data_IF_277780942055
#
_entry.id   IF_277780942055
#
_cell.length_a   1.000
_cell.length_b   1.000
_cell.length_c   1.000
_cell.angle_alpha   90.00
_cell.angle_beta   90.00
_cell.angle_gamma   90.00
#
_symmetry.space_group_name_H-M   'P 1'
#
loop_
_entity.id
_entity.type
_entity.pdbx_description
1 polymer ?
#
# COMPACT_ATOMS: atom_id res chain seq x y z
N UNK A 1 14.60 -9.33 -8.86
CA UNK A 1 13.02 -10.14 -8.20
C UNK A 1 12.83 -12.02 -9.22
N UNK A 2 12.66 -12.84 -8.31
CA UNK A 2 12.32 -13.69 -9.03
C UNK A 2 11.20 -14.66 -10.17
N UNK A 3 11.08 -14.46 -11.41
CA UNK A 3 9.71 -14.46 -12.24
C UNK A 3 8.92 -15.62 -11.19
N UNK A 4 8.99 -16.42 -10.92
CA UNK A 4 8.23 -17.17 -10.00
C UNK A 4 7.38 -16.70 -8.62
N UNK A 5 8.19 -15.59 -8.30
CA UNK A 5 7.76 -14.80 -7.16
C UNK A 5 6.72 -13.69 -7.79
N UNK A 6 6.67 -13.55 -8.87
CA UNK A 6 6.08 -12.54 -9.41
C UNK A 6 4.62 -13.15 -9.88
N UNK A 7 4.73 -14.19 -10.49
CA UNK A 7 3.16 -15.28 -11.00
C UNK A 7 2.37 -15.59 -9.68
N UNK A 8 3.56 -15.53 -8.38
CA UNK A 8 2.49 -16.18 -6.86
C UNK A 8 1.54 -14.68 -6.45
N UNK A 9 2.32 -13.88 -6.59
CA UNK A 9 1.40 -12.37 -6.41
C UNK A 9 0.82 -11.91 -7.29
N UNK A 10 0.84 -12.26 -8.43
CA UNK A 10 -0.48 -11.76 -9.56
C UNK A 10 -1.87 -12.82 -9.69
N UNK A 11 -1.66 -14.01 -8.88
CA UNK A 11 -2.71 -15.09 -9.06
C UNK A 11 -3.65 -14.63 -7.65
N UNK A 12 -3.26 -14.12 -6.85
CA UNK A 12 -3.81 -14.11 -5.37
C UNK A 12 -4.39 -13.02 -4.66
N UNK A 13 -3.91 -11.85 -5.24
CA UNK A 13 -4.28 -10.49 -4.96
C UNK A 13 -5.23 -9.43 -5.58
N UNK A 14 -6.23 -9.15 -4.94
CA UNK A 14 -6.88 -8.10 -6.33
C UNK A 14 -7.35 -7.43 -5.38
N UNK A 15 -6.67 -5.71 -6.09
CA UNK A 15 -6.83 -4.63 -5.96
C UNK A 15 -8.33 -4.41 -6.42
N UNK A 16 -9.05 -3.04 -6.03
CA UNK A 16 -10.09 -2.52 -6.86
C UNK A 16 -8.97 -1.84 -8.26
N UNK A 17 -9.83 -2.21 -9.11
CA UNK A 17 -9.74 -2.71 -10.50
C UNK A 17 -8.35 -2.95 -10.87
N UNK A 18 -8.35 -4.36 -11.36
CA UNK A 18 -6.90 -4.99 -11.69
C UNK A 18 -5.96 -4.51 -11.88
N UNK A 19 -5.59 -3.40 -10.99
CA UNK A 19 -3.87 -3.39 -10.61
C UNK A 19 -3.15 -4.08 -10.01
N UNK A 20 -1.98 -4.59 -10.18
CA UNK A 20 -1.20 -5.80 -9.73
C UNK A 20 -0.30 -5.52 -9.32
N UNK A 21 0.30 -4.88 -8.01
CA UNK A 21 1.22 -3.84 -7.25
C UNK A 21 2.57 -5.02 -7.31
N UNK A 22 3.75 -4.74 -8.22
CA UNK A 22 4.70 -5.15 -7.91
C UNK A 22 6.28 -4.95 -7.60
N UNK A 23 6.18 -3.81 -7.63
CA UNK A 23 7.50 -2.76 -7.17
C UNK A 23 7.86 -2.40 -5.69
N UNK A 24 8.23 -3.15 -5.08
CA UNK A 24 9.34 -2.59 -3.62
C UNK A 24 8.99 -2.92 -2.60
N UNK A 25 8.44 -3.81 -2.08
CA UNK A 25 8.07 -4.52 -1.10
C UNK A 25 9.45 -4.16 -0.23
N UNK A 26 9.87 -3.76 0.87
CA UNK A 26 11.32 -3.52 1.42
C UNK A 26 11.64 -5.14 2.25
N UNK A 27 12.73 -5.52 1.89
CA UNK A 27 13.64 -7.17 2.15
C UNK A 27 12.59 -7.10 3.54
N UNK A 28 13.00 -6.40 4.91
CA UNK A 28 13.04 -6.34 6.03
C UNK A 28 11.39 -6.80 6.11
N UNK A 29 10.35 -5.59 5.73
CA UNK A 29 9.15 -6.04 5.38
C UNK A 29 8.69 -7.12 4.87
N UNK A 30 9.33 -8.14 3.89
CA UNK A 30 8.96 -8.86 3.22
C UNK A 30 9.31 -9.89 4.84
N UNK A 31 10.45 -10.47 4.93
CA UNK A 31 10.66 -11.20 5.60
C UNK A 31 10.39 -11.20 6.94
N UNK A 32 9.52 -9.95 7.59
CA UNK A 32 8.47 -9.84 9.05
C UNK A 32 7.27 -10.15 8.33
N UNK A 33 6.49 -10.80 7.63
CA UNK A 33 5.34 -10.87 6.75
C UNK A 33 5.46 -12.18 6.77
N UNK A 34 6.64 -12.43 6.10
CA UNK A 34 6.82 -14.17 6.26
C UNK A 34 6.98 -15.06 7.15
N UNK A 35 7.40 -14.61 8.44
CA UNK A 35 7.59 -14.93 9.61
C UNK A 35 6.29 -14.98 10.87
N UNK A 36 5.31 -14.04 10.21
CA UNK A 36 4.24 -14.43 10.31
C UNK A 36 3.00 -15.28 9.94
N UNK A 37 3.37 -16.66 10.56
CA UNK A 37 2.47 -18.19 10.78
C UNK A 37 1.43 -18.11 10.38
N UNK A 38 0.97 -18.38 8.70
CA UNK A 38 -0.44 -18.38 8.36
C UNK A 38 -1.40 -18.50 9.58
N UNK A 39 -1.95 -17.31 9.80
CA UNK A 39 -2.93 -17.60 11.19
C UNK A 39 -4.04 -18.53 11.01
N UNK A 40 -4.74 -17.86 9.91
CA UNK A 40 -6.33 -18.04 9.10
C UNK A 40 -6.63 -19.33 7.99
N UNK A 41 -7.16 -20.14 8.03
CA UNK A 41 -7.70 -21.31 7.86
C UNK A 41 -8.20 -20.78 5.62
N UNK A 42 -8.66 -19.29 5.79
CA UNK A 42 -9.07 -18.45 4.97
C UNK A 42 -7.94 -17.95 4.25
N UNK A 43 -6.33 -17.97 4.84
CA UNK A 43 -5.73 -17.74 3.60
C UNK A 43 -4.77 -16.04 4.09
N UNK A 44 -5.89 -15.44 4.48
CA UNK A 44 -5.34 -13.94 5.19
C UNK A 44 -4.21 -14.15 6.24
N UNK A 45 -3.35 -13.28 5.42
CA UNK A 45 -1.95 -13.25 6.10
C UNK A 45 -2.84 -12.41 8.11
N UNK A 46 -3.77 -11.16 8.17
CA UNK A 46 -4.13 -10.81 8.85
C UNK A 46 -5.17 -10.71 9.83
N UNK A 47 -5.40 -11.47 10.46
CA UNK A 47 -6.95 -12.02 10.60
C UNK A 47 -7.79 -11.05 11.88
N UNK A 48 -7.40 -9.65 11.68
CA UNK A 48 -7.52 -8.51 12.77
C UNK A 48 -8.96 -8.04 12.14
N UNK A 49 -9.72 -7.71 12.68
CA UNK A 49 -10.81 -7.26 12.49
C UNK A 49 -11.03 -5.58 12.24
N UNK A 50 -11.26 -5.21 10.71
CA UNK A 50 -11.13 -4.01 10.75
C UNK A 50 -11.60 -2.77 10.72
N UNK A 51 -12.84 -2.89 12.21
CA UNK A 51 -12.98 -2.12 12.88
C UNK A 51 -12.28 -1.77 14.33
N UNK A 52 -11.40 -2.91 14.81
CA UNK A 52 -10.11 -3.02 15.72
C UNK A 52 -9.35 -1.82 15.64
N UNK A 53 -8.90 -1.98 14.21
CA UNK A 53 -7.63 -0.91 13.30
C UNK A 53 -7.93 0.16 13.76
N UNK A 54 -9.50 1.00 13.17
CA UNK A 54 -10.14 1.88 13.23
C UNK A 54 -10.00 2.68 14.44
N UNK A 55 -10.18 1.67 15.69
CA UNK A 55 -10.60 2.22 16.55
C UNK A 55 -9.21 2.32 17.63
N UNK A 56 -8.42 1.80 17.12
CA UNK A 56 -6.67 2.10 17.47
C UNK A 56 -6.06 3.22 16.97
N UNK A 57 -6.22 3.48 15.09
CA UNK A 57 -5.89 4.62 14.73
C UNK A 57 -6.76 5.92 15.17
N UNK A 58 -7.84 5.92 15.24
CA UNK A 58 -9.00 6.99 15.72
C UNK A 58 -8.19 7.74 17.16
N UNK A 59 -7.68 6.77 18.21
CA UNK A 59 -6.81 7.32 19.47
C UNK A 59 -6.00 8.31 19.22
N UNK A 60 -5.41 8.22 17.73
CA UNK A 60 -4.59 9.15 17.45
C UNK A 60 -4.95 10.28 16.13
N UNK A 61 -6.16 10.41 16.26
CA UNK A 61 -7.00 10.85 15.41
C UNK A 61 -5.89 10.48 13.59
N UNK A 62 -5.88 9.87 13.67
CA UNK A 62 -5.24 9.00 12.13
C UNK A 62 -6.30 7.94 11.55
N UNK A 63 -5.85 7.97 9.90
CA UNK A 63 -6.79 6.71 9.48
C UNK A 63 -5.71 5.78 9.04
N UNK A 64 -5.73 5.11 7.71
CA UNK A 64 -5.45 4.72 7.02
C UNK A 64 -4.92 5.52 5.64
N UNK A 65 -5.67 6.48 5.42
CA UNK A 65 -5.70 7.32 4.39
C UNK A 65 -4.24 8.54 4.30
N UNK A 66 -4.27 9.14 5.92
CA UNK A 66 -3.46 9.52 6.07
C UNK A 66 -2.04 8.75 6.01
N UNK A 67 -1.69 7.79 6.30
CA UNK A 67 -0.39 6.63 6.05
C UNK A 67 -0.28 7.01 4.81
N UNK A 68 -1.14 6.49 3.64
CA UNK A 68 -1.45 7.11 2.49
C UNK A 68 -1.02 7.86 1.91
N UNK A 69 -1.38 9.29 2.49
CA UNK A 69 -0.86 10.67 2.15
C UNK A 69 0.63 10.54 2.21
N UNK A 70 1.09 10.21 3.97
CA UNK A 70 2.61 10.96 4.24
C UNK A 70 3.52 9.71 3.00
N UNK A 71 2.98 8.44 2.25
CA UNK A 71 3.71 7.68 1.87
C UNK A 71 4.12 8.60 0.20
N UNK A 72 2.92 9.29 -0.16
CA UNK A 72 2.78 10.19 -1.35
C UNK A 72 3.65 11.14 -1.36
N UNK A 73 3.43 11.85 -0.33
CA UNK A 73 4.18 13.05 0.21
C UNK A 73 5.58 13.43 -0.17
N UNK A 74 6.34 12.27 0.43
CA UNK A 74 7.31 11.60 0.58
C UNK A 74 8.38 11.03 -0.09
N UNK A 75 7.24 10.25 -1.58
CA UNK A 75 8.29 10.04 -2.89
C UNK A 75 8.12 10.87 -3.38
N UNK A 76 7.32 12.11 -3.78
CA UNK A 76 6.87 13.28 -4.39
C UNK A 76 8.48 14.65 -3.95
N UNK A 77 8.43 14.14 -2.79
CA UNK A 77 9.69 15.30 -2.03
C UNK A 77 11.23 14.35 -2.19
N UNK A 78 11.18 13.39 -2.62
CA UNK A 78 12.68 12.60 -2.71
C UNK A 78 12.68 13.05 -4.34
N UNK A 79 11.57 13.40 -5.20
CA UNK A 79 11.67 13.24 -6.79
C UNK A 79 11.95 12.42 -7.65
N UNK A 80 10.92 11.26 -6.47
CA UNK A 80 10.30 10.24 -7.51
C UNK A 80 8.91 10.73 -8.78
N UNK A 81 8.96 10.38 -10.08
CA UNK A 81 8.16 10.63 -11.16
C UNK A 81 6.69 10.86 -10.77
N UNK A 82 5.33 11.50 -10.30
CA UNK A 82 4.29 11.01 -10.20
C UNK A 82 3.01 10.44 -10.70
N UNK A 83 3.65 9.93 -12.47
CA UNK A 83 3.30 9.09 -12.82
C UNK A 83 3.48 7.63 -11.55
N UNK A 84 4.96 7.41 -11.79
CA UNK A 84 5.36 5.97 -10.68
C UNK A 84 4.14 6.30 -9.35
N UNK A 85 3.90 7.48 -9.10
CA UNK A 85 3.75 7.72 -7.70
C UNK A 85 2.05 6.75 -7.66
N UNK A 86 1.41 7.48 -8.81
CA UNK A 86 -0.18 7.59 -9.17
C UNK A 86 -0.13 5.24 -9.29
N UNK A 87 0.76 5.04 -10.16
CA UNK A 87 0.93 3.90 -11.10
C UNK A 87 1.41 3.01 -9.42
N UNK A 88 2.20 3.35 -8.49
CA UNK A 88 1.95 3.09 -6.92
C UNK A 88 1.01 2.80 -5.88
N UNK A 89 0.00 3.99 -6.35
CA UNK A 89 -0.77 4.40 -5.13
C UNK A 89 -1.98 3.79 -5.82
N UNK A 90 -1.85 2.96 -7.09
CA UNK A 90 -3.33 2.25 -7.21
C UNK A 90 -4.92 3.26 -7.85
N UNK A 91 -4.10 4.53 -8.55
CA UNK A 91 -4.84 5.70 -8.08
C UNK A 91 -4.75 6.03 -9.80
N UNK A 92 -5.90 6.79 -9.97
CA UNK A 92 -5.27 7.91 -11.59
C UNK A 92 -4.38 9.02 -11.05
N UNK A 93 -3.72 9.57 -12.30
CA UNK A 93 -2.92 10.71 -11.91
C UNK A 93 -3.46 11.81 -11.77
N UNK A 94 -4.74 11.89 -12.16
CA UNK A 94 -5.58 13.10 -11.96
C UNK A 94 -5.95 13.15 -10.03
N UNK A 95 -6.18 11.76 -10.09
CA UNK A 95 -6.19 11.85 -8.64
C UNK A 95 -5.32 12.30 -7.76
N UNK A 96 -3.99 11.69 -7.92
CA UNK A 96 -2.81 11.92 -7.47
C UNK A 96 -2.49 13.50 -6.89
N UNK A 97 -2.39 14.09 -8.34
CA UNK A 97 -2.59 15.36 -8.58
C UNK A 97 -3.23 16.56 -7.52
N UNK A 98 -4.29 16.03 -7.94
CA UNK A 98 -5.48 16.43 -6.97
C UNK A 98 -5.43 16.62 -5.28
N UNK A 99 -4.96 15.42 -5.19
CA UNK A 99 -5.18 15.17 -3.61
C UNK A 99 -3.82 14.86 -2.87
N UNK A 100 -2.66 15.17 -3.85
CA UNK A 100 -1.30 15.19 -3.05
C UNK A 100 -0.25 16.45 -3.46
N UNK A 101 -0.88 16.77 -4.61
CA UNK A 101 0.09 18.03 -4.97
C UNK A 101 -1.05 19.17 -4.18
N UNK A 102 -0.53 19.75 -3.31
CA UNK A 102 -0.89 21.59 -3.01
C UNK A 102 -0.43 22.04 -3.41
N UNK A 103 -0.48 22.91 -4.32
CA UNK A 103 0.41 24.14 -5.34
C UNK A 103 -0.07 25.36 -3.45
N UNK A 104 1.15 25.78 -3.34
CA UNK A 104 1.33 26.84 -2.73
C UNK A 104 0.68 27.77 -2.92
N UNK A 105 -0.49 28.47 -2.64
CA UNK A 105 -1.15 29.84 -3.13
C UNK A 105 -0.38 30.69 -2.61
#
# INVERSE_FOLDING_TARGET
MNKELKNYFKNKYYAKENTYWHEDVPIGLYNEIKSLKIQSIDGYIFTFCQSALYSILRKFKISAHCFRHTYASNMLNKGVNIKVVADLLGDTLDTVIKTYIQTPT
#
